data_IF_722211598709
#
_entry.id   IF_722211598709
#
_cell.length_a   1.000
_cell.length_b   1.000
_cell.length_c   1.000
_cell.angle_alpha   90.00
_cell.angle_beta   90.00
_cell.angle_gamma   90.00
#
_symmetry.space_group_name_H-M   'P 1'
#
loop_
_entity.id
_entity.type
_entity.pdbx_description
1 polymer ?
#
# COMPACT_ATOMS: atom_id res chain seq x y z
N UNK A 1 -38.50 -54.07 -33.79
CA UNK A 1 -39.65 -54.64 -33.78
C UNK A 1 -40.32 -54.15 -32.73
N UNK A 2 -41.30 -53.34 -32.72
CA UNK A 2 -42.49 -52.78 -32.19
C UNK A 2 -42.03 -51.19 -31.41
N UNK A 3 -42.67 -50.46 -32.15
CA UNK A 3 -43.29 -48.72 -31.86
C UNK A 3 -44.43 -49.14 -30.88
N UNK A 4 -44.35 -48.30 -29.71
CA UNK A 4 -45.69 -47.51 -29.26
C UNK A 4 -45.70 -46.48 -29.32
N UNK A 5 -47.13 -46.12 -29.70
CA UNK A 5 -47.64 -44.45 -30.07
C UNK A 5 -48.30 -44.21 -28.58
N UNK A 6 -48.00 -43.05 -28.14
CA UNK A 6 -48.93 -42.37 -27.21
C UNK A 6 -49.57 -41.48 -27.49
N UNK A 7 -51.17 -40.71 -27.15
CA UNK A 7 -51.38 -39.47 -27.47
C UNK A 7 -51.32 -38.13 -26.94
N UNK A 8 -51.45 -37.26 -27.56
CA UNK A 8 -51.64 -36.03 -27.35
C UNK A 8 -52.85 -35.78 -26.52
N UNK A 9 -52.29 -35.07 -25.50
CA UNK A 9 -53.70 -34.32 -24.52
C UNK A 9 -53.31 -33.34 -24.85
N UNK A 10 -54.41 -32.04 -25.83
CA UNK A 10 -54.50 -31.12 -25.69
C UNK A 10 -54.61 -30.71 -24.48
N UNK A 11 -54.31 -29.70 -23.58
CA UNK A 11 -54.19 -28.86 -22.47
C UNK A 11 -55.01 -26.93 -22.69
N UNK A 12 -55.95 -26.81 -22.78
CA UNK A 12 -55.60 -25.34 -22.99
C UNK A 12 -55.84 -24.36 -21.30
N UNK A 13 -54.52 -23.61 -21.81
CA UNK A 13 -54.58 -23.35 -20.12
C UNK A 13 -54.36 -21.73 -20.69
N UNK A 14 -55.57 -21.26 -19.25
CA UNK A 14 -56.34 -20.00 -19.66
C UNK A 14 -55.11 -18.85 -19.57
N UNK A 15 -55.08 -17.77 -20.30
CA UNK A 15 -54.39 -16.57 -19.86
C UNK A 15 -54.63 -15.57 -18.38
N UNK A 16 -53.73 -15.41 -17.57
CA UNK A 16 -53.42 -15.13 -16.76
C UNK A 16 -52.66 -13.81 -16.81
N UNK A 17 -53.79 -12.62 -16.77
CA UNK A 17 -52.77 -11.17 -16.83
C UNK A 17 -52.31 -10.81 -15.25
N UNK A 18 -51.18 -11.33 -14.95
CA UNK A 18 -50.56 -10.96 -14.15
C UNK A 18 -49.43 -9.80 -13.97
N UNK A 19 -50.41 -8.41 -13.12
CA UNK A 19 -49.51 -7.42 -13.72
C UNK A 19 -47.85 -7.70 -12.54
N UNK A 20 -46.91 -7.57 -13.36
CA UNK A 20 -45.74 -7.05 -12.97
C UNK A 20 -45.26 -6.19 -12.36
N UNK A 21 -45.14 -6.01 -10.75
CA UNK A 21 -44.71 -5.09 -9.93
C UNK A 21 -43.94 -3.75 -10.97
N UNK A 22 -43.99 -2.93 -10.93
CA UNK A 22 -43.24 -1.95 -11.29
C UNK A 22 -41.29 -2.36 -10.49
N UNK A 23 -40.41 -2.12 -11.49
CA UNK A 23 -39.18 -2.38 -10.88
C UNK A 23 -38.53 -1.25 -10.31
N UNK A 24 -38.42 -0.25 -8.89
CA UNK A 24 -37.53 0.91 -8.55
C UNK A 24 -36.24 0.79 -8.70
N UNK A 25 -36.24 2.09 -9.37
CA UNK A 25 -34.87 1.69 -10.53
C UNK A 25 -33.67 2.40 -9.05
N UNK A 26 -32.96 1.22 -8.81
CA UNK A 26 -31.34 1.24 -8.06
C UNK A 26 -31.03 2.31 -8.30
N UNK A 27 -30.76 3.67 -7.58
CA UNK A 27 -30.02 4.73 -7.80
C UNK A 27 -28.61 4.18 -7.27
N UNK A 28 -27.75 3.73 -8.32
CA UNK A 28 -26.42 3.18 -8.27
C UNK A 28 -25.54 4.72 -7.78
N UNK A 29 -25.06 5.00 -6.52
CA UNK A 29 -24.94 6.32 -6.30
C UNK A 29 -23.11 6.27 -7.07
N UNK A 30 -22.95 7.14 -7.51
CA UNK A 30 -21.81 7.38 -8.21
C UNK A 30 -20.68 7.24 -7.36
N UNK A 31 -19.45 6.26 -7.62
CA UNK A 31 -18.65 6.04 -6.65
C UNK A 31 -18.20 7.60 -6.12
N UNK A 32 -18.02 7.27 -4.68
CA UNK A 32 -17.88 8.47 -4.39
C UNK A 32 -16.06 8.39 -4.56
N UNK A 33 -15.01 9.69 -5.13
CA UNK A 33 -14.30 9.87 -5.07
C UNK A 33 -13.48 9.65 -3.98
N UNK A 34 -12.07 8.56 -4.10
CA UNK A 34 -11.54 8.37 -2.99
C UNK A 34 -10.81 9.41 -2.22
N UNK A 35 -10.86 9.51 -0.88
CA UNK A 35 -10.70 10.82 -0.40
C UNK A 35 -9.01 10.81 -0.66
N UNK A 36 -8.46 11.62 -0.38
CA UNK A 36 -6.97 11.52 -0.74
C UNK A 36 -6.21 10.79 0.81
N UNK A 37 -5.34 9.82 0.94
CA UNK A 37 -5.09 10.04 2.31
C UNK A 37 -4.26 10.86 2.72
N UNK A 38 -4.57 10.80 4.07
CA UNK A 38 -3.95 11.43 5.20
C UNK A 38 -2.46 11.32 5.36
N UNK A 39 -1.36 12.16 4.96
CA UNK A 39 0.16 11.72 5.42
C UNK A 39 0.82 12.84 5.93
N UNK A 40 0.02 13.95 6.74
CA UNK A 40 0.10 14.35 7.60
C UNK A 40 0.73 13.85 9.12
N UNK A 41 1.15 12.62 9.16
CA UNK A 41 1.70 11.56 10.26
C UNK A 41 2.97 11.29 9.62
N UNK A 42 2.89 10.77 8.07
CA UNK A 42 4.23 10.46 7.89
C UNK A 42 5.37 11.31 7.98
N UNK A 43 5.61 12.10 8.01
CA UNK A 43 7.09 13.14 7.90
C UNK A 43 6.66 14.13 8.82
N UNK A 44 7.86 14.33 9.67
CA UNK A 44 7.53 15.35 10.44
C UNK A 44 9.13 15.96 10.78
N UNK A 45 9.43 17.08 10.58
CA UNK A 45 10.74 17.68 10.85
C UNK A 45 10.92 18.17 12.05
N UNK A 46 11.88 17.65 12.71
CA UNK A 46 12.54 17.10 14.34
C UNK A 46 13.28 18.27 14.50
N UNK A 47 14.39 18.23 13.71
CA UNK A 47 15.24 19.87 14.36
C UNK A 47 15.37 20.31 12.82
N UNK A 48 14.69 21.51 12.01
CA UNK A 48 15.29 21.94 10.38
C UNK A 48 16.91 22.46 10.60
N UNK A 49 17.09 22.98 12.23
CA UNK A 49 19.02 24.04 11.92
C UNK A 49 19.78 22.38 11.80
N UNK A 50 19.51 21.47 12.92
CA UNK A 50 20.22 20.01 12.98
C UNK A 50 19.71 19.05 11.38
N UNK A 51 18.89 19.45 10.75
CA UNK A 51 18.59 18.56 9.81
C UNK A 51 18.27 17.34 9.92
N UNK A 52 17.43 17.40 10.78
CA UNK A 52 16.55 15.85 11.64
C UNK A 52 15.42 15.92 11.15
N UNK A 53 15.02 14.78 10.37
CA UNK A 53 13.45 14.21 9.67
C UNK A 53 12.96 12.90 10.70
N UNK A 54 11.55 12.92 10.89
CA UNK A 54 11.42 11.56 11.06
C UNK A 54 10.30 10.96 9.77
N UNK A 55 10.06 10.05 9.36
CA UNK A 55 9.60 8.85 8.67
C UNK A 55 8.90 8.17 9.46
N UNK A 56 7.53 8.24 9.67
CA UNK A 56 6.44 7.17 10.53
C UNK A 56 5.62 6.35 9.28
N UNK A 57 6.15 5.21 9.62
CA UNK A 57 5.46 4.47 7.98
C UNK A 57 4.54 3.17 8.88
N UNK A 58 3.07 3.13 8.76
CA UNK A 58 1.86 1.55 8.85
C UNK A 58 2.38 0.94 8.13
N UNK A 59 2.87 -0.12 8.39
CA UNK A 59 2.99 -1.70 7.59
C UNK A 59 2.13 -2.50 7.41
N UNK A 60 1.35 -2.35 5.93
CA UNK A 60 -0.13 -3.50 5.80
C UNK A 60 -1.53 -2.34 6.18
N UNK A 61 -1.25 -1.24 6.43
CA UNK A 61 -2.55 -0.51 6.33
C UNK A 61 -4.05 -0.61 5.43
N UNK A 62 -4.87 -1.17 6.13
CA UNK A 62 -6.09 -1.09 5.21
C UNK A 62 -5.66 -2.46 4.15
N UNK A 63 -7.32 -2.81 3.29
CA UNK A 63 -6.90 -3.85 2.13
C UNK A 63 -6.07 -3.18 1.12
N UNK A 64 -5.59 -1.97 1.01
CA UNK A 64 -4.92 -1.77 -0.30
C UNK A 64 -3.98 -2.87 -0.60
N UNK A 65 -4.06 -3.85 -1.46
CA UNK A 65 -2.55 -4.35 -2.21
C UNK A 65 -2.56 -5.25 -1.32
N UNK A 66 -3.63 -5.92 -0.68
CA UNK A 66 -3.90 -7.20 0.31
C UNK A 66 -2.75 -7.23 1.19
N UNK A 67 -2.28 -5.55 1.77
CA UNK A 67 -1.71 -5.13 2.89
C UNK A 67 -0.32 -5.13 2.31
N UNK A 68 0.23 -5.60 1.09
CA UNK A 68 1.28 -5.01 0.52
C UNK A 68 1.61 -3.78 0.23
N UNK A 69 1.56 -2.87 1.52
CA UNK A 69 1.25 -1.37 1.76
C UNK A 69 2.25 -0.83 2.63
N UNK A 70 2.72 0.51 2.29
CA UNK A 70 2.84 1.55 3.64
C UNK A 70 1.74 2.81 3.79
N UNK A 71 0.97 2.68 4.39
CA UNK A 71 -0.59 3.77 4.78
C UNK A 71 -0.98 3.79 3.97
N UNK A 72 -1.33 2.72 3.48
CA UNK A 72 -2.37 2.51 2.27
C UNK A 72 -1.67 2.92 0.82
N UNK A 73 -0.68 2.97 0.67
CA UNK A 73 -0.23 3.07 -0.50
C UNK A 73 1.23 2.24 -1.12
N UNK A 74 1.23 1.57 -2.48
CA UNK A 74 2.32 0.90 -2.71
C UNK A 74 2.31 1.34 -3.91
N UNK A 75 3.99 0.33 -4.77
CA UNK A 75 4.44 0.81 -5.85
C UNK A 75 4.40 2.17 -6.42
N UNK A 76 5.53 2.81 -4.27
CA UNK A 76 6.00 4.34 -5.16
C UNK A 76 4.90 5.48 -5.37
N UNK A 77 3.66 4.91 -5.04
CA UNK A 77 2.62 5.72 -4.83
C UNK A 77 2.47 7.30 -3.61
N UNK A 78 3.34 6.32 -2.62
CA UNK A 78 3.97 7.05 -1.32
C UNK A 78 5.76 7.44 -1.67
N UNK A 79 5.44 9.37 -1.84
CA UNK A 79 6.66 9.97 -2.21
C UNK A 79 6.98 10.75 -0.95
N UNK A 80 8.20 10.31 -0.41
CA UNK A 80 9.13 10.93 0.01
C UNK A 80 10.33 11.79 -0.62
N UNK A 81 10.64 13.20 0.02
CA UNK A 81 12.03 13.55 -0.07
C UNK A 81 12.30 14.01 0.98
N UNK A 82 13.60 14.12 1.23
CA UNK A 82 14.46 14.46 2.05
C UNK A 82 15.81 14.92 1.41
N UNK A 83 16.38 16.56 1.68
CA UNK A 83 17.25 16.94 1.23
C UNK A 83 18.37 16.03 1.50
N UNK A 84 19.81 16.30 0.87
CA UNK A 84 21.11 15.55 1.15
C UNK A 84 21.58 16.09 2.23
N UNK A 85 22.61 15.20 3.19
CA UNK A 85 22.80 15.91 4.78
C UNK A 85 21.80 16.08 6.11
N UNK A 86 20.45 15.22 5.38
CA UNK A 86 19.57 15.10 6.82
C UNK A 86 19.97 13.82 7.10
N UNK A 87 19.76 13.76 8.68
CA UNK A 87 19.49 12.49 9.54
C UNK A 87 18.09 12.30 9.13
N UNK A 88 17.59 10.74 8.77
CA UNK A 88 16.33 10.72 8.54
C UNK A 88 16.10 9.31 9.53
N UNK A 89 15.73 9.53 10.68
CA UNK A 89 14.87 8.38 11.79
C UNK A 89 13.54 7.91 10.72
N UNK A 90 13.74 6.71 10.74
CA UNK A 90 12.48 5.91 9.81
C UNK A 90 12.02 4.89 11.10
N UNK A 91 10.75 4.97 11.30
CA UNK A 91 9.71 4.35 12.55
C UNK A 91 8.64 3.52 12.04
N UNK A 92 9.21 2.60 11.64
CA UNK A 92 7.42 1.32 11.08
C UNK A 92 7.07 0.33 11.79
N UNK A 93 5.80 0.61 12.10
CA UNK A 93 4.50 -0.14 12.65
C UNK A 93 3.94 -0.97 11.59
N UNK A 94 4.20 -2.59 11.91
CA UNK A 94 3.40 -3.35 11.47
C UNK A 94 1.80 -3.78 12.11
N UNK A 95 0.90 -2.92 11.23
CA UNK A 95 -0.54 -2.88 11.13
C UNK A 95 -1.26 -4.40 11.18
N UNK A 96 -0.86 -5.04 9.72
CA UNK A 96 -1.22 -5.99 9.20
C UNK A 96 -1.48 -7.52 9.83
N UNK A 97 -2.19 -8.12 9.54
CA UNK A 97 -2.20 -9.91 9.62
C UNK A 97 -0.75 -10.47 9.21
N UNK A 98 0.24 -10.06 8.62
CA UNK A 98 1.38 -11.00 8.17
C UNK A 98 3.03 -10.35 8.81
N UNK A 99 3.23 -10.79 8.79
CA UNK A 99 4.99 -10.22 8.28
C UNK A 99 5.54 -8.77 7.87
N UNK A 100 5.83 -8.05 7.90
CA UNK A 100 6.98 -6.65 7.39
C UNK A 100 7.87 -6.07 7.91
N UNK A 101 8.46 -5.89 6.67
CA UNK A 101 9.60 -4.89 7.14
C UNK A 101 9.82 -3.77 6.96
N UNK A 102 10.57 -2.85 7.11
CA UNK A 102 11.34 -2.18 6.06
C UNK A 102 12.55 -1.46 5.73
N UNK A 103 13.25 -1.32 4.86
CA UNK A 103 14.41 -0.88 4.74
C UNK A 103 14.63 -0.02 3.71
N UNK A 104 15.92 0.69 3.62
CA UNK A 104 16.06 1.24 2.42
C UNK A 104 16.99 0.77 1.36
N UNK A 105 16.60 0.89 -0.08
CA UNK A 105 17.28 0.18 -1.64
C UNK A 105 17.52 1.32 -2.26
N UNK A 106 18.78 1.14 -3.08
CA UNK A 106 18.72 1.73 -4.22
C UNK A 106 18.20 1.62 -5.53
N UNK A 107 17.28 2.27 -6.09
CA UNK A 107 16.20 1.91 -7.59
C UNK A 107 15.66 0.79 -6.91
N UNK A 108 15.85 -0.02 -7.85
CA UNK A 108 14.70 -1.54 -7.73
C UNK A 108 15.12 -2.45 -7.10
N UNK A 109 16.45 -2.38 -6.65
CA UNK A 109 17.57 -3.41 -5.97
C UNK A 109 16.69 -4.21 -5.08
N UNK A 110 16.90 -5.61 -4.69
CA UNK A 110 16.92 -6.30 -3.45
C UNK A 110 18.13 -6.62 -2.81
N UNK A 111 17.72 -6.75 -1.41
CA UNK A 111 18.60 -7.40 -1.00
C UNK A 111 19.61 -6.94 -0.55
N UNK A 112 20.68 -5.58 -1.11
CA UNK A 112 21.27 -4.84 -0.41
C UNK A 112 20.40 -3.70 0.34
N UNK A 113 20.80 -3.00 1.37
CA UNK A 113 20.69 -1.77 2.00
C UNK A 113 21.41 -0.73 1.41
N UNK A 114 20.76 0.64 1.12
CA UNK A 114 21.34 1.51 0.29
C UNK A 114 22.62 2.11 1.22
N UNK A 115 22.17 2.51 2.36
CA UNK A 115 22.81 2.94 3.83
C UNK A 115 23.06 1.99 4.62
N UNK A 116 24.03 1.76 5.41
CA UNK A 116 24.43 1.07 6.69
C UNK A 116 23.17 1.29 7.60
N UNK A 117 23.04 0.12 7.79
CA UNK A 117 21.57 -0.44 8.92
C UNK A 117 20.19 0.06 8.65
N UNK A 118 20.15 0.78 7.65
CA UNK A 118 18.93 1.57 7.15
C UNK A 118 18.00 0.27 6.68
N UNK A 119 17.88 -0.07 8.28
CA UNK A 119 16.25 -1.59 8.12
C UNK A 119 16.09 -1.54 9.29
N UNK A 120 14.83 -2.05 9.32
CA UNK A 120 14.48 -2.89 10.96
C UNK A 120 15.29 -4.16 10.84
N UNK A 121 15.39 -4.68 12.26
CA UNK A 121 15.55 -6.00 12.69
C UNK A 121 15.34 -6.98 11.62
N UNK A 122 16.13 -8.17 11.66
CA UNK A 122 16.04 -9.23 10.36
C UNK A 122 14.82 -8.71 9.36
N UNK A 123 15.24 -8.26 8.48
CA UNK A 123 14.41 -7.76 7.57
C UNK A 123 13.79 -8.71 6.55
N UNK A 124 14.30 -10.15 6.33
CA UNK A 124 13.78 -10.69 5.75
C UNK A 124 12.91 -11.89 6.38
N UNK A 125 13.48 -11.94 7.40
CA UNK A 125 12.05 -12.13 8.89
C UNK A 125 10.91 -11.48 8.89
N UNK A 126 11.10 -10.11 9.38
CA UNK A 126 9.62 -8.85 9.20
C UNK A 126 9.61 -8.79 11.04
N UNK A 127 8.88 -7.93 10.98
CA UNK A 127 8.49 -7.86 12.21
C UNK A 127 6.92 -8.40 12.54
N UNK A 128 6.58 -9.49 13.46
CA UNK A 128 5.21 -9.48 13.59
C UNK A 128 4.06 -8.55 13.95
N UNK A 129 2.72 -9.25 13.87
CA UNK A 129 1.61 -8.24 13.72
C UNK A 129 1.64 -7.35 15.01
N UNK A 130 0.92 -6.12 15.28
CA UNK A 130 1.08 -4.89 16.23
C UNK A 130 2.80 -4.78 17.09
N UNK A 131 4.04 -5.20 15.95
CA UNK A 131 5.45 -4.55 16.34
C UNK A 131 5.81 -3.53 15.64
N UNK A 132 6.54 -2.99 16.30
CA UNK A 132 7.63 -1.81 15.52
C UNK A 132 8.70 -1.71 16.00
N UNK A 133 9.88 -1.18 14.99
CA UNK A 133 10.67 -1.05 14.74
C UNK A 133 11.51 0.00 14.32
N UNK A 134 12.53 0.78 14.59
CA UNK A 134 13.24 1.87 13.70
C UNK A 134 14.35 1.76 13.81
N UNK A 135 14.93 2.76 12.54
CA UNK A 135 16.77 2.71 12.26
C UNK A 135 16.60 4.19 11.89
N UNK A 136 18.11 4.75 12.08
CA UNK A 136 18.49 5.72 11.32
C UNK A 136 19.32 5.59 10.01
N UNK A 137 19.66 7.10 9.11
CA UNK A 137 20.72 6.67 8.62
C UNK A 137 20.62 8.00 8.33
N UNK A 138 22.18 8.96 7.40
CA UNK A 138 22.57 9.94 6.91
C UNK A 138 22.41 9.84 5.48
N UNK A 139 21.62 10.63 5.23
CA UNK A 139 21.03 10.66 3.47
C UNK A 139 21.95 11.99 2.90
N UNK A 140 23.33 10.89 2.44
CA UNK A 140 24.75 11.29 2.23
C UNK A 140 25.26 11.27 0.90
N UNK A 141 24.05 11.09 -0.07
CA UNK A 141 24.04 11.13 -1.58
C UNK A 141 22.38 11.30 -2.03
N UNK A 142 22.25 12.22 -3.13
CA UNK A 142 21.62 12.31 -4.26
C UNK A 142 21.08 10.94 -4.55
N UNK A 143 19.62 11.18 -4.98
CA UNK A 143 19.57 10.34 -5.95
C UNK A 143 17.74 9.34 -5.72
N UNK A 144 17.46 8.59 -6.24
CA UNK A 144 16.21 7.81 -6.27
C UNK A 144 16.72 6.42 -5.47
N UNK A 145 15.67 5.97 -4.32
CA UNK A 145 16.26 5.24 -3.45
C UNK A 145 14.26 4.64 -2.93
N UNK A 146 13.94 3.42 -2.65
CA UNK A 146 13.24 3.26 -2.08
C UNK A 146 12.56 2.25 -0.88
N UNK A 147 11.95 2.83 -0.01
CA UNK A 147 11.46 2.25 0.94
C UNK A 147 11.29 1.43 1.14
N UNK A 148 11.24 -0.11 1.15
CA UNK A 148 10.59 -1.28 1.11
C UNK A 148 10.41 -2.26 1.75
N UNK A 149 9.69 -3.17 1.77
CA UNK A 149 9.68 -4.51 2.48
C UNK A 149 10.37 -5.82 1.97
N UNK A 150 11.14 -5.62 2.49
CA UNK A 150 12.58 -7.20 2.44
C UNK A 150 11.59 -8.79 2.70
N UNK A 151 10.51 -9.04 3.80
CA UNK A 151 10.21 -9.86 3.36
C UNK A 151 9.66 -10.63 1.93
N UNK A 152 10.63 -11.72 1.98
CA UNK A 152 10.30 -12.16 0.10
C UNK A 152 8.72 -11.93 -0.21
N UNK A 153 8.98 -11.97 -1.50
CA UNK A 153 7.77 -11.67 -2.39
C UNK A 153 6.87 -10.29 -2.17
N UNK A 154 7.23 -9.90 -1.14
CA UNK A 154 6.79 -8.41 -0.83
C UNK A 154 6.94 -7.15 -1.37
N UNK A 155 8.26 -6.92 -2.05
CA UNK A 155 8.54 -6.27 -3.34
C UNK A 155 8.00 -5.77 -4.04
N UNK A 156 7.82 -7.22 -4.83
CA UNK A 156 7.54 -7.56 -5.93
C UNK A 156 5.94 -7.40 -6.10
N UNK A 157 5.44 -8.12 -5.21
CA UNK A 157 3.85 -7.54 -5.07
C UNK A 157 3.61 -6.27 -4.90
N UNK A 158 4.50 -5.02 -4.35
CA UNK A 158 4.13 -3.56 -5.12
C UNK A 158 4.22 -2.80 -3.18
N UNK A 159 5.27 -3.93 -2.18
CA UNK A 159 5.39 -3.04 -0.93
C UNK A 159 6.52 -2.19 -0.97
N UNK A 160 6.80 -0.70 -1.33
CA UNK A 160 7.99 0.08 -1.75
C UNK A 160 6.83 1.70 -1.60
N UNK A 161 7.78 2.29 -1.00
CA UNK A 161 7.22 3.91 -1.11
C UNK A 161 8.80 4.31 -2.30
N UNK A 162 8.45 5.50 -2.60
CA UNK A 162 9.29 6.28 -3.26
C UNK A 162 10.16 7.40 -2.14
N UNK A 163 11.69 6.66 -2.30
CA UNK A 163 12.43 7.86 -1.52
C UNK A 163 13.25 8.94 -2.42
N UNK A 164 13.47 10.33 -2.59
CA UNK A 164 13.98 10.74 -3.41
C UNK A 164 14.94 11.45 -2.13
N UNK A 165 16.14 11.51 -2.66
CA UNK A 165 17.55 12.22 -1.51
C UNK A 165 17.70 13.80 -2.64
N UNK A 166 17.03 14.51 -2.32
CA UNK A 166 17.55 16.03 -3.05
C UNK A 166 18.68 16.71 -3.06
N UNK A 167 18.99 17.24 -4.12
CA UNK A 167 20.15 18.12 -3.75
C UNK A 167 19.73 19.67 -2.96
N UNK A 168 18.66 19.88 -3.01
CA UNK A 168 18.30 21.49 -2.76
C UNK A 168 16.56 20.93 -1.98
N UNK A 169 15.92 21.99 -1.05
CA UNK A 169 14.50 21.92 -1.15
C UNK A 169 14.43 21.72 0.58
N UNK A 170 13.18 21.47 0.96
CA UNK A 170 12.66 20.85 2.06
C UNK A 170 12.36 19.31 2.09
N UNK A 171 12.54 18.61 3.51
CA UNK A 171 11.80 17.67 3.72
C UNK A 171 10.24 17.72 3.24
N UNK A 172 9.41 16.39 2.13
CA UNK A 172 7.98 16.40 1.73
C UNK A 172 7.38 15.52 1.94
N UNK A 173 6.11 15.13 1.46
CA UNK A 173 5.32 13.85 1.41
C UNK A 173 4.28 14.04 0.82
N UNK A 174 4.56 13.12 -0.56
CA UNK A 174 2.86 13.24 -1.27
C UNK A 174 2.33 12.19 -1.43
N UNK A 175 1.39 12.20 -2.28
CA UNK A 175 1.08 10.74 -3.19
C UNK A 175 0.84 11.02 -4.56
N UNK A 176 1.20 10.64 -5.27
CA UNK A 176 1.14 10.40 -6.85
C UNK A 176 0.09 9.08 -7.44
#
# INVERSE_FOLDING_TARGET
MIAACFPVALAAGMAGCGSQPAATPVVVGSPSAAAKPDLSSVLRIDDAAGRVVTVSLDMGSGPSLNEFNFDGLGKGRLRIVVPIRWTVHVSCRNVSSMRHSCGVVEGAQTGQLAFPGAATPEPAVGLAPGQSASFAFVADRTGSFRITCFVPGHMEAGMWASLEISAAGGPSVSSV
#
